data_IF_705403834017
#
_entry.id   IF_705403834017
#
_cell.length_a   1.000
_cell.length_b   1.000
_cell.length_c   1.000
_cell.angle_alpha   90.00
_cell.angle_beta   90.00
_cell.angle_gamma   90.00
#
_symmetry.space_group_name_H-M   'P 1'
#
loop_
_entity.id
_entity.type
_entity.pdbx_description
1 polymer ?
#
# COMPACT_ATOMS: atom_id res chain seq x y z
N UNK A 1 -55.61 84.90 10.66
CA UNK A 1 -54.55 84.34 9.36
C UNK A 1 -54.23 82.95 9.58
N UNK A 2 -54.22 81.79 9.01
CA UNK A 2 -54.35 80.50 9.25
C UNK A 2 -54.54 79.24 10.04
N UNK A 3 -55.89 78.61 9.87
CA UNK A 3 -55.87 76.88 9.00
C UNK A 3 -55.41 75.99 10.05
N UNK A 4 -55.71 74.91 10.09
CA UNK A 4 -56.14 73.98 9.68
C UNK A 4 -56.61 72.80 10.31
N UNK A 5 -57.65 72.24 10.23
CA UNK A 5 -57.77 71.05 10.98
C UNK A 5 -57.34 70.13 10.73
N UNK A 6 -56.84 69.06 11.49
CA UNK A 6 -56.09 67.62 11.62
C UNK A 6 -57.26 66.66 12.34
N UNK A 7 -58.09 66.34 10.94
CA UNK A 7 -59.13 65.26 10.93
C UNK A 7 -58.10 63.96 11.09
N UNK A 8 -58.14 63.10 12.34
CA UNK A 8 -57.25 62.13 12.20
C UNK A 8 -59.06 61.09 12.23
N UNK A 9 -58.09 60.20 10.65
CA UNK A 9 -59.17 59.32 10.49
C UNK A 9 -58.28 57.80 10.85
N UNK A 10 -58.78 57.37 12.00
CA UNK A 10 -58.12 56.23 12.42
C UNK A 10 -58.90 55.11 11.61
N UNK A 11 -58.03 54.44 10.67
CA UNK A 11 -58.38 53.61 9.56
C UNK A 11 -58.33 52.49 10.49
N UNK A 12 -59.32 51.39 10.91
CA UNK A 12 -59.99 50.46 11.69
C UNK A 12 -59.12 49.43 10.73
N UNK A 13 -58.07 48.77 11.42
CA UNK A 13 -57.27 47.39 10.55
C UNK A 13 -58.61 46.46 10.65
N UNK A 14 -58.76 45.41 9.71
CA UNK A 14 -60.03 44.22 10.06
C UNK A 14 -58.20 43.10 11.12
N UNK A 15 -59.60 42.96 11.95
CA UNK A 15 -59.49 41.85 13.82
C UNK A 15 -58.46 40.94 12.60
N UNK A 16 -58.46 40.55 11.46
CA UNK A 16 -57.66 39.03 10.64
C UNK A 16 -56.15 39.78 10.88
N UNK A 17 -55.99 40.97 10.36
CA UNK A 17 -54.79 41.30 10.06
C UNK A 17 -53.90 41.74 11.15
N UNK A 18 -54.47 41.87 12.16
CA UNK A 18 -53.73 42.04 13.51
C UNK A 18 -53.62 40.70 14.04
N UNK A 19 -54.28 39.57 13.65
CA UNK A 19 -53.72 38.13 14.72
C UNK A 19 -53.03 37.32 13.33
N UNK A 20 -53.29 37.30 12.00
CA UNK A 20 -52.26 36.61 10.95
C UNK A 20 -51.05 37.09 10.67
N UNK A 21 -50.95 38.70 10.83
CA UNK A 21 -49.02 38.91 10.25
C UNK A 21 -48.18 38.81 11.41
N UNK A 22 -48.68 38.54 12.72
CA UNK A 22 -47.41 38.37 13.84
C UNK A 22 -47.67 36.92 14.00
N UNK A 23 -48.48 36.14 13.17
CA UNK A 23 -47.95 34.83 13.49
C UNK A 23 -47.37 33.62 12.18
N UNK A 24 -47.90 34.65 10.65
CA UNK A 24 -46.99 34.44 10.20
C UNK A 24 -45.39 34.45 9.70
N UNK A 25 -45.38 35.86 10.35
CA UNK A 25 -43.98 36.46 10.78
C UNK A 25 -42.89 35.34 11.73
N UNK A 26 -44.27 35.17 13.09
CA UNK A 26 -43.39 34.21 13.22
C UNK A 26 -42.96 33.15 12.45
N UNK A 27 -43.69 32.28 12.05
CA UNK A 27 -43.38 30.83 11.44
C UNK A 27 -42.50 31.11 10.25
N UNK A 28 -42.45 32.21 9.47
CA UNK A 28 -41.38 32.68 8.81
C UNK A 28 -39.97 33.00 9.22
N UNK A 29 -39.99 33.33 10.62
CA UNK A 29 -38.58 33.64 11.38
C UNK A 29 -38.49 32.22 11.96
N UNK A 30 -38.75 31.19 12.70
CA UNK A 30 -38.86 29.97 12.89
C UNK A 30 -38.60 29.48 11.81
N UNK A 31 -38.90 28.79 10.75
CA UNK A 31 -38.38 27.89 9.53
C UNK A 31 -37.32 28.44 8.93
N UNK A 32 -37.48 29.56 8.91
CA UNK A 32 -36.16 30.65 8.26
C UNK A 32 -34.97 30.73 9.18
N UNK A 33 -34.48 30.19 10.56
CA UNK A 33 -33.73 30.03 11.25
C UNK A 33 -33.54 28.68 11.12
N UNK A 34 -34.38 27.78 11.26
CA UNK A 34 -34.31 26.46 11.80
C UNK A 34 -33.62 25.79 9.80
N UNK A 35 -33.89 26.66 8.68
CA UNK A 35 -33.27 26.11 7.83
C UNK A 35 -31.72 26.55 7.53
N UNK A 36 -31.63 27.79 8.31
CA UNK A 36 -30.35 28.16 8.31
C UNK A 36 -29.03 27.28 8.99
N UNK A 37 -29.44 26.81 10.89
CA UNK A 37 -29.17 26.46 11.47
C UNK A 37 -28.66 24.93 10.57
N UNK A 38 -29.64 24.62 10.05
CA UNK A 38 -29.90 23.18 9.19
C UNK A 38 -28.86 22.65 7.88
N UNK A 39 -28.98 24.30 7.25
CA UNK A 39 -27.65 24.01 6.05
C UNK A 39 -26.33 24.19 6.69
N UNK A 40 -26.03 25.20 7.73
CA UNK A 40 -24.80 25.38 8.65
C UNK A 40 -24.22 24.21 9.00
N UNK A 41 -25.11 23.33 9.75
CA UNK A 41 -24.99 22.42 10.58
C UNK A 41 -24.70 20.59 9.14
N UNK A 42 -25.38 20.88 7.84
CA UNK A 42 -25.10 20.38 7.17
C UNK A 42 -23.35 20.09 5.95
N UNK A 43 -23.37 21.38 6.00
CA UNK A 43 -21.64 21.97 5.50
C UNK A 43 -21.03 21.41 6.68
N UNK A 44 -20.83 21.77 7.41
CA UNK A 44 -20.04 21.39 8.78
C UNK A 44 -19.96 19.04 8.51
N UNK A 45 -21.12 19.03 8.63
CA UNK A 45 -21.09 17.21 8.59
C UNK A 45 -20.39 16.94 7.50
N UNK A 46 -20.58 17.67 6.67
CA UNK A 46 -20.20 17.12 4.90
C UNK A 46 -19.06 17.39 4.78
N UNK A 47 -18.12 18.46 5.55
CA UNK A 47 -16.94 18.65 5.66
C UNK A 47 -16.32 17.78 6.60
N UNK A 48 -16.78 17.25 7.63
CA UNK A 48 -16.04 16.69 8.71
C UNK A 48 -15.90 14.75 8.18
N UNK A 49 -17.58 14.59 7.23
CA UNK A 49 -16.65 13.73 6.55
C UNK A 49 -15.63 13.29 5.40
N UNK A 50 -15.68 14.70 4.66
CA UNK A 50 -15.32 14.59 3.88
C UNK A 50 -13.81 14.38 4.10
N UNK A 51 -13.46 15.49 5.12
CA UNK A 51 -11.60 15.01 6.34
C UNK A 51 -11.72 13.69 6.44
N UNK A 52 -12.99 13.18 6.96
CA UNK A 52 -12.50 11.95 7.65
C UNK A 52 -11.91 10.64 6.59
N UNK A 53 -12.78 10.55 5.44
CA UNK A 53 -12.99 9.99 4.45
C UNK A 53 -11.29 10.26 3.88
N UNK A 54 -11.42 11.34 3.64
CA UNK A 54 -9.27 11.32 2.82
C UNK A 54 -8.69 11.18 4.31
N UNK A 55 -9.02 11.31 4.94
CA UNK A 55 -7.89 11.34 6.33
C UNK A 55 -7.68 9.36 6.11
N UNK A 56 -9.11 8.87 6.17
CA UNK A 56 -8.94 7.55 6.31
C UNK A 56 -8.18 6.66 4.93
N UNK A 57 -7.96 7.44 4.00
CA UNK A 57 -7.62 6.48 2.39
C UNK A 57 -6.33 6.99 2.57
N UNK A 58 -5.31 8.30 3.15
CA UNK A 58 -4.14 8.53 2.92
C UNK A 58 -3.59 7.82 4.29
N UNK A 59 -4.20 7.15 5.04
CA UNK A 59 -3.51 6.13 6.34
C UNK A 59 -3.98 5.02 5.53
N UNK A 60 -4.72 4.53 4.89
CA UNK A 60 -4.50 3.16 4.48
C UNK A 60 -3.32 2.90 3.43
N UNK A 61 -3.76 3.98 2.43
CA UNK A 61 -2.39 3.76 1.37
C UNK A 61 -1.34 4.27 2.17
N UNK A 62 -0.66 4.63 3.14
CA UNK A 62 0.85 4.85 3.84
C UNK A 62 0.55 3.62 4.86
N UNK A 63 -0.32 2.88 5.31
CA UNK A 63 0.14 1.81 5.93
C UNK A 63 0.55 0.52 5.07
N UNK A 64 -0.31 0.63 4.17
CA UNK A 64 -0.15 -0.24 3.25
C UNK A 64 1.38 -0.25 2.82
N UNK A 65 1.70 0.82 2.09
CA UNK A 65 2.97 1.56 1.69
C UNK A 65 4.03 1.17 2.28
N UNK A 66 4.06 1.28 3.93
CA UNK A 66 5.06 1.11 4.85
C UNK A 66 5.19 -0.46 5.16
N UNK A 67 4.26 -1.02 5.06
CA UNK A 67 4.27 -2.14 5.35
C UNK A 67 4.55 -2.97 3.97
N UNK A 68 4.48 -2.62 2.80
CA UNK A 68 5.17 -3.23 1.24
C UNK A 68 6.47 -2.71 1.17
N UNK A 69 6.97 -1.65 1.64
CA UNK A 69 8.52 -1.62 2.16
C UNK A 69 9.37 -1.95 3.20
N UNK A 70 8.90 -2.55 4.65
CA UNK A 70 9.14 -3.41 5.13
C UNK A 70 9.70 -4.53 5.13
N UNK A 71 8.84 -5.34 4.75
CA UNK A 71 8.90 -6.90 4.46
C UNK A 71 10.01 -7.36 4.08
N UNK A 72 10.68 -6.48 2.45
CA UNK A 72 11.95 -6.89 2.25
C UNK A 72 12.60 -7.01 2.65
N UNK A 73 13.05 -5.56 3.69
CA UNK A 73 14.08 -5.16 4.21
C UNK A 73 14.41 -6.68 5.52
N UNK A 74 12.82 -6.37 6.34
CA UNK A 74 12.95 -7.90 7.45
C UNK A 74 13.57 -9.45 7.05
N UNK A 75 13.29 -9.36 5.74
CA UNK A 75 13.79 -10.84 4.93
C UNK A 75 14.75 -11.16 5.01
N UNK A 76 15.39 -9.56 4.42
CA UNK A 76 17.05 -9.55 4.02
C UNK A 76 17.77 -9.79 5.54
N UNK A 77 17.64 -8.95 6.11
CA UNK A 77 18.00 -9.05 7.63
C UNK A 77 17.87 -10.41 8.43
N UNK A 78 16.76 -11.63 7.96
CA UNK A 78 16.78 -13.00 8.50
C UNK A 78 17.58 -14.00 7.65
N UNK A 79 17.44 -13.38 5.91
CA UNK A 79 18.33 -14.27 5.57
C UNK A 79 20.05 -14.04 5.73
N UNK A 80 20.74 -12.75 6.07
CA UNK A 80 21.81 -11.93 6.31
C UNK A 80 22.02 -12.85 7.67
N UNK A 81 21.24 -12.49 8.91
CA UNK A 81 21.05 -13.49 9.82
C UNK A 81 21.58 -14.83 10.21
N UNK A 82 20.64 -15.22 9.15
CA UNK A 82 20.65 -17.12 9.26
C UNK A 82 22.34 -17.74 8.72
N UNK A 83 22.68 -16.91 7.68
CA UNK A 83 23.50 -17.49 7.27
C UNK A 83 24.79 -16.73 8.08
N UNK A 84 24.96 -15.51 8.84
CA UNK A 84 25.96 -15.04 9.64
C UNK A 84 26.09 -16.08 10.86
N UNK A 85 24.56 -16.36 11.22
CA UNK A 85 25.20 -17.06 12.50
C UNK A 85 24.65 -19.19 12.06
N UNK A 86 25.64 -19.20 10.45
CA UNK A 86 25.68 -20.47 9.99
C UNK A 86 24.65 -21.66 10.00
N UNK A 87 23.56 -21.24 10.10
CA UNK A 87 22.10 -21.59 9.39
C UNK A 87 22.30 -21.81 8.39
N UNK A 88 22.03 -20.98 7.35
CA UNK A 88 22.05 -21.48 6.10
C UNK A 88 23.57 -21.13 5.54
N UNK A 89 24.12 -22.53 4.84
CA UNK A 89 24.73 -22.35 4.27
C UNK A 89 24.46 -21.70 2.74
N UNK A 90 25.20 -20.35 2.26
CA UNK A 90 24.93 -20.28 0.87
C UNK A 90 25.25 -20.93 -0.36
N UNK A 91 26.60 -21.26 0.03
CA UNK A 91 26.56 -22.68 -0.72
C UNK A 91 25.92 -23.89 -1.36
N UNK A 92 25.18 -23.95 -0.46
CA UNK A 92 24.16 -24.86 -0.27
C UNK A 92 22.34 -24.68 -1.11
N UNK A 93 23.06 -24.49 -2.49
CA UNK A 93 21.99 -24.02 -3.14
C UNK A 93 20.23 -24.41 -3.05
N UNK A 94 20.65 -25.78 -3.13
CA UNK A 94 19.36 -26.66 -2.88
C UNK A 94 18.76 -26.38 -1.42
N UNK A 95 19.47 -26.22 -0.77
CA UNK A 95 18.82 -25.90 1.30
C UNK A 95 18.63 -24.37 0.74
N UNK A 96 19.05 -23.69 0.27
CA UNK A 96 18.83 -22.15 0.27
C UNK A 96 17.27 -21.75 -0.83
N UNK A 97 17.49 -22.55 -1.66
CA UNK A 97 16.31 -22.44 -2.73
C UNK A 97 14.92 -23.01 -2.14
N UNK A 98 14.93 -23.75 -1.63
CA UNK A 98 13.72 -24.37 -0.38
C UNK A 98 13.73 -23.51 0.61
N UNK A 99 14.39 -22.84 1.38
CA UNK A 99 14.52 -22.25 2.34
C UNK A 99 13.83 -20.88 1.86
N UNK A 100 13.96 -20.20 0.67
CA UNK A 100 13.58 -19.03 0.32
C UNK A 100 12.03 -19.60 -0.33
N UNK A 101 11.75 -20.24 -0.73
CA UNK A 101 10.87 -20.96 -1.31
C UNK A 101 9.50 -20.92 -0.22
N UNK A 102 10.12 -21.46 0.88
CA UNK A 102 9.45 -21.45 2.15
C UNK A 102 9.08 -19.75 2.49
N UNK A 103 9.97 -19.33 2.43
CA UNK A 103 9.46 -17.93 2.90
C UNK A 103 8.61 -17.03 2.05
N UNK A 104 8.88 -17.46 0.32
CA UNK A 104 7.91 -16.75 -0.32
C UNK A 104 6.28 -17.14 -0.02
N UNK A 105 6.33 -18.70 0.66
CA UNK A 105 4.66 -19.27 0.64
C UNK A 105 4.14 -18.26 1.60
N UNK A 106 5.01 -17.54 2.84
CA UNK A 106 4.46 -16.82 4.35
C UNK A 106 4.44 -15.05 3.33
N UNK A 107 5.48 -14.90 2.82
CA UNK A 107 5.29 -13.52 2.53
C UNK A 107 4.82 -13.25 0.89
N UNK A 108 4.18 -11.83 0.82
CA UNK A 108 3.47 -11.71 -0.69
C UNK A 108 4.64 -11.08 -1.04
N UNK A 109 5.60 -11.49 -1.54
CA UNK A 109 6.71 -10.94 -2.43
C UNK A 109 6.91 -11.96 -3.66
N UNK A 110 7.20 -11.25 -4.47
CA UNK A 110 7.24 -11.77 -6.06
C UNK A 110 8.78 -11.98 -6.32
N UNK A 111 9.91 -12.29 -5.69
CA UNK A 111 11.10 -12.81 -6.05
C UNK A 111 11.73 -12.63 -4.60
N UNK A 112 13.04 -13.79 -4.00
CA UNK A 112 13.25 -13.41 -3.42
C UNK A 112 15.17 -14.19 -3.87
N UNK A 113 16.16 -13.82 -3.71
CA UNK A 113 17.66 -14.36 -4.11
C UNK A 113 18.37 -14.30 -3.49
N UNK A 114 19.29 -15.54 -3.02
CA UNK A 114 20.56 -15.05 -2.56
C UNK A 114 21.46 -15.66 -3.45
N UNK A 115 22.53 -14.62 -3.83
CA UNK A 115 23.53 -14.75 -5.23
C UNK A 115 24.80 -15.32 -4.63
N UNK A 116 25.98 -15.26 -4.98
CA UNK A 116 27.34 -15.07 -4.59
C UNK A 116 28.34 -14.77 -5.00
N UNK A 117 29.25 -13.89 -4.59
CA UNK A 117 29.93 -13.31 -5.72
C UNK A 117 30.98 -13.79 -7.04
N UNK A 118 30.97 -15.40 -6.53
CA UNK A 118 31.45 -16.44 -7.55
C UNK A 118 30.55 -16.55 -9.14
N UNK A 119 29.29 -16.18 -8.80
CA UNK A 119 28.92 -15.60 -9.92
C UNK A 119 27.25 -17.34 -9.83
N UNK A 120 27.62 -17.86 -8.75
CA UNK A 120 26.23 -18.52 -8.56
C UNK A 120 25.20 -18.28 -7.76
N UNK A 121 24.28 -18.86 -7.27
CA UNK A 121 23.07 -18.31 -6.49
C UNK A 121 21.97 -19.22 -7.07
N UNK A 122 20.58 -18.84 -6.35
CA UNK A 122 19.56 -19.49 -6.05
C UNK A 122 18.70 -18.59 -5.73
N UNK A 123 17.22 -18.83 -6.25
CA UNK A 123 15.96 -17.91 -5.97
C UNK A 123 14.50 -18.66 -5.43
N UNK A 124 13.64 -18.23 -5.59
CA UNK A 124 12.55 -18.70 -5.14
C UNK A 124 11.56 -17.21 -5.93
N UNK A 125 10.45 -17.52 -6.95
CA UNK A 125 9.76 -16.32 -7.61
C UNK A 125 8.32 -16.95 -7.67
N UNK A 126 7.47 -16.49 -8.17
CA UNK A 126 6.20 -16.16 -8.32
C UNK A 126 5.83 -15.14 -9.72
N UNK A 127 6.19 -15.78 -10.65
CA UNK A 127 6.68 -15.21 -12.12
C UNK A 127 4.84 -14.95 -12.62
N UNK A 128 3.75 -15.81 -12.10
CA UNK A 128 2.41 -15.60 -12.76
C UNK A 128 1.13 -15.14 -11.88
N UNK A 129 2.10 -14.25 -10.59
CA UNK A 129 1.34 -14.10 -9.53
C UNK A 129 0.97 -15.18 -8.56
N UNK A 130 1.16 -16.83 -8.84
CA UNK A 130 0.32 -17.55 -7.85
C UNK A 130 1.35 -18.75 -7.45
N UNK A 131 1.91 -19.35 -8.61
CA UNK A 131 2.89 -20.92 -8.37
C UNK A 131 4.30 -19.80 -7.79
N UNK A 132 4.48 -20.42 -7.17
CA UNK A 132 6.18 -20.01 -6.66
C UNK A 132 7.10 -21.39 -7.27
N UNK A 133 8.22 -20.61 -8.14
CA UNK A 133 9.16 -21.42 -8.49
C UNK A 133 10.35 -21.24 -7.89
N UNK A 134 11.59 -22.25 -8.15
CA UNK A 134 13.13 -22.13 -7.56
C UNK A 134 13.89 -21.97 -8.80
N UNK A 135 14.86 -20.80 -8.89
CA UNK A 135 15.58 -20.33 -9.93
C UNK A 135 17.27 -20.77 -8.99
N UNK A 136 17.92 -22.07 -10.21
CA UNK A 136 19.22 -22.22 -9.61
C UNK A 136 20.53 -21.70 -11.03
N UNK A 137 20.84 -20.95 -10.37
CA UNK A 137 21.92 -19.97 -11.09
C UNK A 137 23.29 -20.67 -10.90
N UNK A 138 24.34 -21.09 -12.18
CA UNK A 138 25.27 -21.57 -11.59
C UNK A 138 26.43 -20.97 -12.63
N UNK A 139 28.24 -20.45 -11.98
CA UNK A 139 28.89 -19.88 -12.58
C UNK A 139 28.53 -19.84 -14.31
N UNK A 140 28.49 -18.87 -15.26
CA UNK A 140 28.51 -18.53 -16.74
C UNK A 140 30.11 -19.63 -17.09
N UNK A 141 29.89 -20.56 -17.80
CA UNK A 141 31.04 -20.28 -18.68
C UNK A 141 31.00 -20.61 -19.91
N UNK A 142 32.35 -20.38 -20.57
CA UNK A 142 32.22 -20.17 -22.13
C UNK A 142 31.02 -21.66 -22.76
N UNK A 143 31.58 -23.08 -21.95
CA UNK A 143 30.43 -24.41 -22.40
C UNK A 143 29.40 -24.27 -22.11
N UNK A 144 28.59 -23.48 -21.08
CA UNK A 144 27.65 -23.22 -20.43
C UNK A 144 26.86 -22.22 -20.32
N UNK A 145 26.91 -21.29 -21.63
CA UNK A 145 26.04 -20.07 -21.79
C UNK A 145 24.37 -19.76 -21.23
N UNK A 146 24.13 -20.82 -20.66
CA UNK A 146 22.47 -20.85 -20.21
C UNK A 146 22.78 -21.38 -18.67
N UNK A 147 22.94 -20.89 -17.86
CA UNK A 147 23.63 -21.02 -16.89
C UNK A 147 22.54 -20.84 -15.33
N UNK A 148 21.06 -20.48 -16.27
CA UNK A 148 19.72 -19.88 -14.98
C UNK A 148 18.95 -21.31 -15.34
N UNK A 149 18.31 -21.76 -14.74
CA UNK A 149 17.40 -22.83 -14.94
C UNK A 149 16.30 -22.67 -13.68
N UNK A 150 15.10 -22.66 -14.24
CA UNK A 150 13.87 -22.66 -13.14
C UNK A 150 13.02 -23.67 -13.40
N UNK A 151 12.73 -24.13 -12.20
CA UNK A 151 12.14 -25.58 -11.31
C UNK A 151 10.66 -24.94 -11.38
N UNK A 152 9.99 -25.91 -11.67
CA UNK A 152 8.15 -26.12 -10.96
C UNK A 152 8.17 -26.61 -10.24
N UNK A 153 7.75 -26.50 -8.63
CA UNK A 153 8.00 -27.33 -7.56
C UNK A 153 6.48 -28.24 -6.51
N UNK A 154 6.73 -28.91 -6.13
CA UNK A 154 5.74 -29.56 -6.03
C UNK A 154 5.12 -28.86 -4.67
N UNK A 155 3.98 -29.21 -3.32
CA UNK A 155 3.72 -28.28 -2.59
C UNK A 155 4.70 -28.73 -1.01
N UNK A 156 5.96 -29.34 -1.11
CA UNK A 156 6.72 -29.09 -0.16
C UNK A 156 8.18 -28.23 -0.96
N UNK A 157 7.80 -27.90 -1.78
CA UNK A 157 9.55 -26.84 -2.44
C UNK A 157 10.63 -27.93 -3.52
N UNK A 158 9.73 -29.36 -3.79
CA UNK A 158 11.05 -29.89 -4.40
C UNK A 158 11.09 -29.62 -5.69
N UNK A 159 11.79 -29.69 -6.87
CA UNK A 159 11.94 -29.54 -8.05
C UNK A 159 11.54 -30.55 -8.69
N UNK A 160 10.82 -29.96 -9.52
CA UNK A 160 9.92 -31.42 -10.54
C UNK A 160 10.29 -31.55 -12.14
N UNK A 161 9.83 -30.29 -12.31
CA UNK A 161 10.08 -30.23 -14.02
C UNK A 161 10.49 -29.17 -14.44
N UNK A 162 11.68 -28.72 -15.60
CA UNK A 162 12.29 -27.28 -15.79
C UNK A 162 11.25 -26.71 -16.87
N UNK A 163 11.27 -25.34 -15.89
CA UNK A 163 10.16 -24.27 -16.66
C UNK A 163 10.98 -23.48 -17.96
N UNK A 164 11.90 -23.23 -16.89
CA UNK A 164 12.76 -22.15 -18.14
C UNK A 164 13.87 -22.81 -18.03
N UNK A 165 14.99 -22.65 -18.82
CA UNK A 165 16.56 -21.66 -18.92
C UNK A 165 16.85 -20.85 -19.63
N UNK A 166 17.81 -19.38 -18.77
CA UNK A 166 18.25 -18.62 -19.31
C UNK A 166 19.64 -18.69 -19.17
N UNK A 167 20.31 -17.38 -20.18
CA UNK A 167 21.36 -16.92 -19.52
C UNK A 167 21.07 -15.96 -18.68
N UNK A 168 21.89 -15.47 -17.32
CA UNK A 168 21.95 -14.94 -16.69
C UNK A 168 23.29 -14.38 -16.24
N UNK A 169 23.93 -13.43 -16.05
CA UNK A 169 24.89 -12.13 -15.73
C UNK A 169 24.21 -12.22 -14.22
N UNK A 170 24.92 -12.73 -13.33
CA UNK A 170 25.08 -12.92 -11.75
C UNK A 170 25.52 -11.22 -11.23
N UNK A 171 26.94 -11.34 -11.66
CA UNK A 171 27.70 -10.20 -11.19
C UNK A 171 27.51 -8.89 -11.68
N UNK A 172 27.37 -9.11 -13.53
CA UNK A 172 27.16 -7.46 -13.70
C UNK A 172 25.66 -7.06 -13.71
N UNK A 173 24.54 -7.52 -12.77
CA UNK A 173 23.53 -6.93 -12.60
C UNK A 173 23.72 -5.82 -11.78
N UNK A 174 22.48 -4.48 -12.50
CA UNK A 174 22.39 -3.41 -12.00
C UNK A 174 22.24 -3.73 -10.15
N UNK A 175 21.87 -4.19 -9.44
CA UNK A 175 21.22 -5.10 -8.47
C UNK A 175 22.56 -4.66 -7.55
N UNK A 176 23.29 -5.17 -8.44
CA UNK A 176 24.69 -5.58 -7.83
C UNK A 176 25.96 -4.52 -7.33
N UNK A 177 25.62 -3.56 -8.33
CA UNK A 177 26.54 -2.44 -8.42
C UNK A 177 26.24 -0.96 -7.50
N UNK A 178 24.80 -1.42 -6.63
CA UNK A 178 24.10 -0.14 -5.86
C UNK A 178 23.71 -0.91 -4.43
N UNK A 179 24.05 -2.07 -4.20
CA UNK A 179 23.53 -2.14 -3.14
C UNK A 179 24.56 -2.82 -2.05
N UNK A 180 26.21 -3.47 -2.36
CA UNK A 180 27.01 -3.36 -1.76
C UNK A 180 27.84 -2.54 -0.76
N UNK A 181 27.32 -1.08 -0.77
CA UNK A 181 28.00 -0.15 0.10
C UNK A 181 27.55 -0.50 1.68
N UNK A 182 26.99 -1.84 2.20
CA UNK A 182 26.05 -1.47 3.59
C UNK A 182 26.17 -3.27 4.01
N UNK A 183 26.86 -3.85 3.25
CA UNK A 183 26.75 -5.73 4.07
C UNK A 183 27.83 -6.30 3.56
N UNK A 184 28.81 -6.18 4.13
CA UNK A 184 30.19 -7.00 4.71
C UNK A 184 30.11 -7.99 5.26
N UNK A 185 29.76 -9.04 3.88
CA UNK A 185 29.79 -11.01 4.83
C UNK A 185 31.48 -11.15 4.67
N UNK A 186 32.21 -10.97 5.89
CA UNK A 186 33.26 -11.44 5.79
C UNK A 186 33.30 -12.96 5.07
N UNK A 187 34.46 -13.12 4.12
CA UNK A 187 34.74 -14.09 3.39
C UNK A 187 35.36 -15.30 4.82
N UNK A 188 34.81 -16.38 4.86
CA UNK A 188 35.50 -17.91 5.68
C UNK A 188 35.98 -18.13 4.51
#
# INVERSE_FOLDING_TARGET
MKKNFFSQKTRSLPLQWVLIVPFVLQIFGAVGLVGYLSFKNGEKAVQELAKQLMQRTSSQVNDHLSAYLAIPHQVNQINANAMRLGLLNGRERKTVGKFLWQQMQVYDLTYIAISLPTGEGTGAGRYDGKTVTIDDVVPKTPSLPKNATTYLTDSNGNPTQILATATWDTVNEIVYRTHLGSINVPAV
#
